data_IF_152497697203
#
_entry.id   IF_152497697203
#
_cell.length_a   1.000
_cell.length_b   1.000
_cell.length_c   1.000
_cell.angle_alpha   90.00
_cell.angle_beta   90.00
_cell.angle_gamma   90.00
#
_symmetry.space_group_name_H-M   'P 1'
#
loop_
_entity.id
_entity.type
_entity.pdbx_description
1 polymer ?
#
# COMPACT_ATOMS: atom_id res chain seq x y z
N UNK A 1 -14.90 -20.59 27.51
CA UNK A 1 -13.83 -20.27 27.02
C UNK A 1 -13.25 -19.38 25.41
N UNK A 2 -13.12 -18.47 25.77
CA UNK A 2 -13.09 -16.88 24.88
C UNK A 2 -11.55 -17.34 23.75
N UNK A 3 -12.50 -17.15 22.72
CA UNK A 3 -11.03 -17.63 21.61
C UNK A 3 -11.80 -16.59 20.46
N UNK A 4 -10.58 -16.30 19.68
CA UNK A 4 -10.74 -15.54 18.38
C UNK A 4 -9.97 -16.47 17.31
N UNK A 5 -10.61 -16.55 16.06
CA UNK A 5 -10.15 -17.45 15.00
C UNK A 5 -9.79 -16.43 14.11
N UNK A 6 -8.48 -16.48 13.25
CA UNK A 6 -8.23 -15.41 12.51
C UNK A 6 -8.50 -16.58 10.67
N UNK A 7 -8.47 -15.66 9.88
CA UNK A 7 -8.55 -15.96 8.52
C UNK A 7 -8.55 -15.56 7.19
N UNK A 8 -7.41 -16.11 6.31
CA UNK A 8 -7.22 -15.36 5.27
C UNK A 8 -8.11 -16.37 4.14
N UNK A 9 -9.32 -15.18 3.40
CA UNK A 9 -10.04 -15.23 2.59
C UNK A 9 -11.16 -16.61 3.33
N UNK A 10 -11.54 -17.84 2.78
CA UNK A 10 -11.79 -19.04 3.44
C UNK A 10 -11.21 -19.86 4.65
N UNK A 11 -10.02 -19.54 4.24
CA UNK A 11 -8.79 -20.59 4.96
C UNK A 11 -8.28 -19.93 6.65
N UNK A 12 -8.17 -20.74 7.57
CA UNK A 12 -8.18 -20.47 8.61
C UNK A 12 -6.90 -20.95 8.92
N UNK A 13 -6.09 -19.65 9.78
CA UNK A 13 -4.74 -19.39 10.21
C UNK A 13 -4.34 -19.95 11.06
N UNK A 14 -3.65 -20.85 11.19
CA UNK A 14 -2.83 -21.32 12.15
C UNK A 14 -1.35 -22.01 12.44
N UNK A 15 -0.57 -22.45 13.42
CA UNK A 15 0.77 -22.51 13.35
C UNK A 15 1.18 -23.32 12.55
N UNK A 16 0.16 -24.61 12.01
CA UNK A 16 0.21 -26.01 10.75
C UNK A 16 0.21 -25.08 9.42
N UNK A 17 0.24 -23.64 9.40
CA UNK A 17 -0.20 -23.41 7.88
C UNK A 17 0.52 -23.89 7.05
N UNK A 18 0.74 -24.25 5.38
CA UNK A 18 1.51 -24.88 4.49
C UNK A 18 2.36 -23.58 4.49
N UNK A 19 1.86 -22.11 4.23
CA UNK A 19 2.78 -20.91 4.29
C UNK A 19 3.66 -20.89 4.74
N UNK A 20 4.06 -21.17 6.19
CA UNK A 20 5.02 -21.57 6.68
C UNK A 20 5.49 -19.66 7.23
N UNK A 21 5.93 -19.41 8.65
CA UNK A 21 6.35 -18.37 8.52
C UNK A 21 5.24 -17.09 9.26
N UNK A 22 3.70 -17.80 9.41
CA UNK A 22 2.39 -17.10 9.87
C UNK A 22 2.47 -17.60 11.19
N UNK A 23 2.26 -16.80 12.12
CA UNK A 23 1.76 -17.33 13.80
C UNK A 23 0.65 -16.32 14.06
N UNK A 24 -0.25 -16.84 15.02
CA UNK A 24 -1.38 -16.26 15.69
C UNK A 24 -1.01 -16.10 17.05
N UNK A 25 -1.20 -15.10 17.82
CA UNK A 25 -0.87 -15.34 19.23
C UNK A 25 -1.77 -14.81 19.90
N UNK A 26 -2.60 -15.44 20.63
CA UNK A 26 -3.87 -14.70 21.46
C UNK A 26 -3.71 -14.65 22.84
N UNK A 27 -3.59 -13.18 22.98
CA UNK A 27 -3.76 -13.13 24.49
C UNK A 27 -4.80 -12.71 25.55
N UNK A 28 -5.24 -13.35 26.36
CA UNK A 28 -6.20 -13.43 27.29
C UNK A 28 -5.96 -12.72 28.26
N UNK A 29 -7.01 -11.61 28.47
CA UNK A 29 -7.22 -10.79 29.57
C UNK A 29 -8.36 -10.11 30.01
N UNK A 30 -9.29 -9.25 30.52
CA UNK A 30 -10.06 -8.18 30.39
C UNK A 30 -10.71 -8.06 28.85
N UNK A 31 -9.66 -7.71 28.16
CA UNK A 31 -9.64 -7.78 26.71
C UNK A 31 -8.97 -9.07 25.87
N UNK A 32 -10.07 -9.71 25.11
CA UNK A 32 -9.15 -10.67 24.64
C UNK A 32 -8.51 -9.90 23.40
N UNK A 33 -6.95 -10.17 22.53
CA UNK A 33 -6.27 -9.63 21.49
C UNK A 33 -5.41 -10.99 21.03
N UNK A 34 -5.52 -10.75 19.50
CA UNK A 34 -5.68 -11.76 18.71
C UNK A 34 -4.59 -11.44 17.73
N UNK A 35 -2.93 -11.53 17.62
CA UNK A 35 -2.04 -10.94 16.71
C UNK A 35 -1.49 -11.82 15.74
N UNK A 36 -2.06 -11.62 14.09
CA UNK A 36 -1.86 -11.94 13.06
C UNK A 36 -0.58 -11.29 12.96
N UNK A 37 0.95 -12.53 13.00
CA UNK A 37 2.31 -11.80 11.94
C UNK A 37 2.46 -12.82 11.14
N UNK A 38 2.92 -12.07 10.11
CA UNK A 38 3.77 -12.60 9.08
C UNK A 38 5.39 -12.18 8.64
N UNK A 39 5.99 -13.42 8.46
CA UNK A 39 7.20 -12.98 8.40
C UNK A 39 6.95 -12.98 7.26
N UNK A 40 8.47 -12.21 6.39
CA UNK A 40 8.86 -11.99 4.73
C UNK A 40 7.64 -11.64 3.92
N UNK A 41 6.89 -10.96 3.77
CA UNK A 41 5.15 -10.67 3.10
C UNK A 41 5.68 -11.26 1.88
N UNK A 42 4.46 -11.34 1.12
CA UNK A 42 4.45 -11.98 -0.29
C UNK A 42 3.53 -11.50 -1.17
N UNK A 43 3.30 -10.65 -2.16
CA UNK A 43 2.18 -10.58 -2.53
C UNK A 43 1.30 -11.67 -2.70
N UNK A 44 1.10 -12.27 -2.28
CA UNK A 44 -0.22 -13.70 -2.08
C UNK A 44 -0.72 -13.30 -0.77
N UNK A 45 0.20 -12.78 0.37
CA UNK A 45 -0.52 -12.29 1.74
C UNK A 45 -1.29 -11.56 1.83
N UNK A 46 -1.67 -10.64 0.29
CA UNK A 46 -2.53 -9.34 0.28
C UNK A 46 -4.28 -10.05 0.18
N UNK A 47 -5.38 -9.60 0.52
CA UNK A 47 -6.26 -10.18 0.80
C UNK A 47 -7.31 -9.82 1.95
N UNK A 48 -8.30 -10.39 1.99
CA UNK A 48 -9.38 -10.50 3.12
C UNK A 48 -8.54 -11.26 4.21
N UNK A 49 -8.67 -10.05 5.57
CA UNK A 49 -8.29 -11.19 6.76
C UNK A 49 -9.70 -10.83 7.48
N UNK A 50 -10.26 -11.95 8.25
CA UNK A 50 -11.25 -11.96 9.53
C UNK A 50 -10.88 -12.56 10.87
N UNK A 51 -11.04 -11.24 11.49
CA UNK A 51 -11.59 -12.08 13.14
C UNK A 51 -12.56 -12.94 12.83
N UNK A 52 -12.59 -13.89 13.86
CA UNK A 52 -14.34 -14.39 14.14
C UNK A 52 -13.81 -14.87 15.92
N UNK A 53 -14.10 -13.28 16.71
CA UNK A 53 -14.03 -13.95 18.17
C UNK A 53 -15.45 -14.95 18.38
N UNK A 54 -15.02 -15.41 19.65
CA UNK A 54 -16.31 -16.45 20.04
C UNK A 54 -17.50 -16.34 20.28
N UNK A 55 -17.78 -15.11 20.66
CA UNK A 55 -18.69 -13.91 21.72
C UNK A 55 -19.38 -12.78 20.72
N UNK A 56 -18.96 -12.55 19.88
CA UNK A 56 -19.06 -10.94 18.92
C UNK A 56 -19.04 -11.20 17.99
N UNK A 57 -19.50 -10.57 16.42
CA UNK A 57 -19.67 -10.47 15.28
C UNK A 57 -18.20 -10.42 14.49
N UNK A 58 -18.11 -11.41 13.53
CA UNK A 58 -16.79 -11.07 12.38
C UNK A 58 -16.37 -9.60 12.16
N UNK A 59 -15.21 -9.50 12.23
CA UNK A 59 -15.00 -8.18 11.56
C UNK A 59 -13.36 -8.74 10.42
N UNK A 60 -13.65 -8.12 9.07
CA UNK A 60 -12.96 -7.95 7.95
C UNK A 60 -11.86 -7.08 7.92
N UNK A 61 -10.63 -6.74 7.50
CA UNK A 61 -9.91 -6.10 6.98
C UNK A 61 -9.37 -6.32 5.65
N UNK A 62 -9.33 -5.61 4.73
CA UNK A 62 -8.29 -5.90 3.31
C UNK A 62 -6.75 -5.46 3.76
N UNK A 63 -5.99 -6.19 3.42
CA UNK A 63 -4.10 -5.87 3.89
C UNK A 63 -4.03 -6.28 1.82
N UNK A 64 -3.06 -5.01 1.69
CA UNK A 64 -2.15 -4.99 0.50
C UNK A 64 -0.82 -5.24 0.46
N UNK A 65 -0.41 -6.16 0.36
CA UNK A 65 1.38 -6.48 0.13
C UNK A 65 2.11 -5.67 -0.70
N UNK A 66 2.66 -4.74 -0.82
CA UNK A 66 3.51 -4.37 -2.10
C UNK A 66 4.81 -4.46 -1.91
N UNK A 67 5.49 -5.00 -2.92
CA UNK A 67 6.67 -5.04 -3.38
C UNK A 67 7.00 -3.43 -3.53
N UNK A 68 8.40 -3.43 -3.28
CA UNK A 68 8.67 -1.90 -3.32
C UNK A 68 9.51 -1.67 -4.74
N UNK A 69 9.67 -0.47 -4.92
CA UNK A 69 10.03 -0.31 -6.52
C UNK A 69 9.57 0.27 -7.86
N UNK A 70 8.42 1.16 -7.95
CA UNK A 70 8.60 1.89 -9.14
C UNK A 70 8.89 3.25 -8.39
N UNK A 71 10.05 4.22 -8.30
CA UNK A 71 10.13 5.32 -8.23
C UNK A 71 8.68 6.07 -9.19
N UNK A 72 8.68 6.88 -8.42
CA UNK A 72 6.84 7.74 -9.12
C UNK A 72 7.80 8.32 -10.78
N UNK A 73 7.69 8.14 -11.85
CA UNK A 73 7.74 8.96 -12.61
C UNK A 73 7.48 10.31 -12.38
N UNK A 74 8.97 11.28 -11.71
CA UNK A 74 8.53 12.18 -11.41
C UNK A 74 8.99 13.08 -12.86
N UNK A 75 8.17 13.62 -13.02
CA UNK A 75 7.98 14.61 -14.38
C UNK A 75 8.83 15.41 -13.88
N UNK A 76 10.52 15.65 -14.44
CA UNK A 76 11.07 15.98 -14.53
C UNK A 76 10.11 17.48 -15.36
N UNK A 77 9.80 18.93 -15.08
CA UNK A 77 9.21 19.69 -15.45
C UNK A 77 10.15 20.31 -17.10
N UNK A 78 9.13 20.15 -17.63
CA UNK A 78 9.62 19.79 -19.36
C UNK A 78 10.84 20.86 -19.78
N UNK A 79 11.65 20.82 -20.40
CA UNK A 79 12.94 21.68 -20.46
C UNK A 79 11.99 21.93 -21.96
N UNK A 80 12.33 23.38 -21.59
CA UNK A 80 11.81 24.60 -22.92
C UNK A 80 12.73 24.51 -23.36
N UNK A 81 13.07 23.46 -24.55
CA UNK A 81 13.84 23.57 -25.66
C UNK A 81 12.88 24.36 -26.49
N UNK A 82 13.87 25.39 -26.69
CA UNK A 82 13.34 26.94 -27.75
C UNK A 82 14.12 26.56 -29.07
N UNK A 83 13.56 25.71 -29.92
CA UNK A 83 13.92 25.32 -31.03
C UNK A 83 14.84 26.47 -31.94
N UNK A 84 14.21 28.02 -31.75
CA UNK A 84 15.02 29.18 -32.34
C UNK A 84 14.63 30.42 -31.60
N UNK A 85 15.89 30.21 -30.65
CA UNK A 85 16.70 31.28 -29.53
C UNK A 85 16.21 32.64 -30.30
N UNK A 86 16.77 32.66 -31.42
CA UNK A 86 17.27 34.24 -32.09
C UNK A 86 15.76 34.62 -32.64
N UNK A 87 14.48 33.71 -33.43
CA UNK A 87 12.98 34.22 -33.56
C UNK A 87 12.73 34.62 -32.21
N UNK A 88 12.52 33.88 -31.23
CA UNK A 88 12.02 34.32 -30.10
C UNK A 88 12.66 35.64 -29.12
N UNK A 89 13.91 35.76 -29.89
CA UNK A 89 14.68 36.99 -29.10
C UNK A 89 14.07 37.82 -30.06
N UNK A 90 14.18 38.22 -31.19
CA UNK A 90 14.00 39.15 -32.34
C UNK A 90 12.42 39.44 -32.26
N UNK A 91 11.19 38.44 -31.55
CA UNK A 91 10.06 38.50 -31.01
C UNK A 91 9.91 39.32 -30.00
N UNK A 92 10.98 39.29 -28.94
CA UNK A 92 10.83 39.98 -28.09
C UNK A 92 11.54 41.35 -28.02
N UNK A 93 12.43 41.64 -28.95
CA UNK A 93 12.77 42.90 -29.19
C UNK A 93 11.45 43.43 -29.89
N UNK A 94 10.61 43.22 -30.68
CA UNK A 94 9.72 43.46 -31.64
C UNK A 94 8.72 43.67 -30.72
N UNK A 95 8.56 43.15 -29.55
CA UNK A 95 7.35 43.38 -29.01
C UNK A 95 8.11 44.77 -27.72
N UNK A 96 9.23 44.80 -27.73
CA UNK A 96 9.12 45.78 -26.43
C UNK A 96 9.54 47.29 -27.24
N UNK A 97 9.88 47.23 -28.36
CA UNK A 97 9.92 48.41 -29.20
C UNK A 97 9.02 49.20 -30.06
N UNK A 98 7.71 47.95 -29.95
CA UNK A 98 6.21 48.55 -30.82
C UNK A 98 5.13 48.33 -29.25
N UNK A 99 5.50 48.10 -28.02
CA UNK A 99 4.69 48.30 -27.36
C UNK A 99 4.79 49.70 -27.03
N UNK A 100 3.11 50.53 -26.89
CA UNK A 100 3.32 51.87 -26.69
C UNK A 100 3.85 52.66 -25.33
#
# INVERSE_FOLDING_TARGET
>A
MYHILLKHGMQEINYDSPRGGVSVITEKGDNTVSYLLVQRAKDSDSGKYTCNPSNANPKTIIVHVLNGEYPAAMQHGGQLRLEYPLFAVLLSILVAVAGP
#
